data_IF_788604266660
#
_entry.id   IF_788604266660
#
_cell.length_a   1.000
_cell.length_b   1.000
_cell.length_c   1.000
_cell.angle_alpha   90.00
_cell.angle_beta   90.00
_cell.angle_gamma   90.00
#
_symmetry.space_group_name_H-M   'P 1'
#
loop_
_entity.id
_entity.type
_entity.pdbx_description
1 polymer ?
#
# COMPACT_ATOMS: atom_id res chain seq x y z
N UNK A 1 -18.63 -18.34 -19.14
CA UNK A 1 -19.30 -17.87 -17.74
C UNK A 1 -18.92 -16.09 -17.71
N UNK A 2 -17.74 -16.19 -18.11
CA UNK A 2 -17.47 -14.38 -18.33
C UNK A 2 -17.27 -13.53 -19.21
N UNK A 3 -17.54 -14.68 -20.33
CA UNK A 3 -17.74 -13.89 -21.73
C UNK A 3 -19.56 -13.09 -21.86
N UNK A 4 -20.56 -13.45 -21.06
CA UNK A 4 -21.18 -12.73 -20.98
C UNK A 4 -21.81 -11.97 -20.03
N UNK A 5 -21.05 -11.44 -19.36
CA UNK A 5 -21.11 -10.48 -18.56
C UNK A 5 -20.97 -9.14 -19.13
N UNK A 6 -22.26 -8.20 -18.68
CA UNK A 6 -21.93 -7.15 -18.90
C UNK A 6 -21.60 -5.90 -17.99
N UNK A 7 -21.48 -4.66 -18.79
CA UNK A 7 -20.63 -3.66 -17.72
C UNK A 7 -22.19 -3.01 -16.78
N UNK A 8 -22.91 -3.22 -17.58
CA UNK A 8 -24.12 -3.24 -16.07
C UNK A 8 -23.98 -4.08 -15.44
N UNK A 9 -23.88 -5.28 -15.29
CA UNK A 9 -24.19 -6.56 -14.55
C UNK A 9 -22.60 -5.89 -13.44
N UNK A 10 -21.98 -5.43 -13.89
CA UNK A 10 -20.33 -4.83 -13.33
C UNK A 10 -20.86 -3.86 -12.38
N UNK A 11 -21.45 -2.98 -12.81
CA UNK A 11 -21.99 -1.30 -12.21
C UNK A 11 -22.82 -1.89 -11.02
N UNK A 12 -23.79 -2.69 -11.12
CA UNK A 12 -24.86 -2.82 -10.34
C UNK A 12 -24.68 -3.66 -9.22
N UNK A 13 -23.15 -5.01 -9.46
CA UNK A 13 -22.33 -5.46 -8.71
C UNK A 13 -21.63 -5.14 -7.77
N UNK A 14 -20.86 -3.82 -8.14
CA UNK A 14 -20.39 -2.60 -7.45
C UNK A 14 -21.03 -1.84 -6.61
N UNK A 15 -22.32 -1.65 -7.71
CA UNK A 15 -23.40 -0.43 -6.35
C UNK A 15 -23.93 -1.26 -4.83
N UNK A 16 -24.24 -2.83 -5.18
CA UNK A 16 -24.20 -3.46 -4.13
C UNK A 16 -23.44 -3.47 -2.94
N UNK A 17 -21.94 -3.86 -3.39
CA UNK A 17 -21.11 -3.97 -2.61
C UNK A 17 -20.99 -2.62 -2.12
N UNK A 18 -20.68 -1.48 -2.10
CA UNK A 18 -20.75 -0.48 -1.72
C UNK A 18 -21.48 0.24 -0.50
N UNK A 19 -22.98 -0.33 -1.28
CA UNK A 19 -23.92 -0.05 -0.03
C UNK A 19 -24.17 -1.15 1.03
N UNK A 20 -23.30 -1.83 1.50
CA UNK A 20 -23.16 -2.35 2.87
C UNK A 20 -23.85 -3.57 3.18
N UNK A 21 -24.22 -4.71 2.56
CA UNK A 21 -24.06 -5.59 3.32
C UNK A 21 -23.34 -6.68 2.67
N UNK A 22 -22.55 -7.52 3.76
CA UNK A 22 -21.46 -8.69 3.23
C UNK A 22 -22.23 -9.56 2.61
N UNK A 23 -23.37 -9.10 1.84
CA UNK A 23 -24.12 -10.51 1.06
C UNK A 23 -23.62 -10.55 -0.16
N UNK A 24 -23.37 -12.39 -0.13
CA UNK A 24 -22.82 -13.00 -1.39
C UNK A 24 -23.36 -12.46 -2.43
N UNK A 25 -22.62 -11.71 -3.70
CA UNK A 25 -23.30 -11.30 -4.52
C UNK A 25 -23.62 -12.75 -5.41
N UNK A 26 -25.29 -12.87 -5.41
CA UNK A 26 -25.86 -13.70 -5.91
C UNK A 26 -25.76 -14.37 -7.36
N UNK A 27 -25.19 -13.71 -8.29
CA UNK A 27 -24.56 -13.81 -9.51
C UNK A 27 -23.24 -14.61 -9.55
N UNK A 28 -23.29 -15.52 -9.39
CA UNK A 28 -21.87 -17.06 -9.97
C UNK A 28 -20.85 -16.33 -10.86
N UNK A 29 -21.45 -15.79 -11.77
CA UNK A 29 -20.65 -15.03 -12.63
C UNK A 29 -19.72 -13.57 -12.22
N UNK A 30 -20.41 -13.14 -11.21
CA UNK A 30 -19.80 -11.64 -10.47
C UNK A 30 -18.55 -12.69 -9.42
N UNK A 31 -19.51 -13.86 -9.23
CA UNK A 31 -18.15 -14.41 -8.05
C UNK A 31 -17.62 -15.09 -8.56
N UNK A 32 -17.56 -15.91 -10.48
CA UNK A 32 -16.31 -16.39 -10.59
C UNK A 32 -15.05 -15.11 -11.02
N UNK A 33 -15.78 -13.93 -11.27
CA UNK A 33 -14.91 -13.00 -12.18
C UNK A 33 -14.24 -12.02 -10.72
N UNK A 34 -14.73 -12.39 -9.19
CA UNK A 34 -14.26 -11.75 -8.27
C UNK A 34 -12.90 -12.73 -7.87
N UNK A 35 -13.27 -14.56 -7.89
CA UNK A 35 -12.06 -15.31 -8.21
C UNK A 35 -11.32 -14.88 -8.82
N UNK A 36 -11.22 -14.65 -9.96
CA UNK A 36 -10.00 -14.41 -10.97
C UNK A 36 -9.47 -13.02 -10.35
N UNK A 37 -10.26 -12.02 -10.39
CA UNK A 37 -9.16 -10.81 -9.42
C UNK A 37 -8.56 -11.11 -8.36
N UNK A 38 -9.20 -11.94 -7.56
CA UNK A 38 -8.67 -12.35 -6.30
C UNK A 38 -7.49 -13.07 -6.68
N UNK A 39 -7.11 -14.22 -7.33
CA UNK A 39 -5.86 -15.03 -7.45
C UNK A 39 -5.25 -14.18 -8.39
N UNK A 40 -5.42 -13.39 -9.36
CA UNK A 40 -4.92 -12.26 -9.72
C UNK A 40 -4.15 -11.18 -8.87
N UNK A 41 -4.79 -10.46 -8.63
CA UNK A 41 -4.15 -9.71 -6.85
C UNK A 41 -3.50 -10.13 -5.98
N UNK A 42 -3.52 -11.76 -5.36
CA UNK A 42 -2.49 -12.07 -4.83
C UNK A 42 -1.03 -12.32 -5.25
N UNK A 43 -0.65 -12.05 -6.58
CA UNK A 43 0.45 -12.37 -6.69
C UNK A 43 0.78 -10.91 -7.46
N UNK A 44 0.01 -9.92 -7.39
CA UNK A 44 0.37 -8.35 -7.35
C UNK A 44 0.94 -8.00 -6.03
N UNK A 45 2.16 -7.45 -5.79
CA UNK A 45 2.69 -6.90 -4.52
C UNK A 45 1.96 -5.60 -4.27
N UNK A 46 1.29 -5.57 -2.57
CA UNK A 46 0.51 -4.27 -2.96
C UNK A 46 -0.89 -4.23 -3.25
N UNK A 47 -1.17 -5.35 -3.68
CA UNK A 47 -2.88 -5.12 -4.11
C UNK A 47 -3.58 -5.35 -2.77
N UNK A 48 -4.73 -5.46 -2.56
CA UNK A 48 -5.91 -5.77 -1.70
C UNK A 48 -5.64 -7.03 -1.57
N UNK A 49 -5.77 -7.82 -1.91
CA UNK A 49 -5.25 -8.93 -2.14
C UNK A 49 -4.35 -9.53 -1.48
N UNK A 50 -3.16 -9.21 -2.06
CA UNK A 50 -2.08 -9.92 -1.38
C UNK A 50 -1.78 -9.13 0.27
N UNK A 51 -2.14 -7.91 0.29
CA UNK A 51 -2.35 -7.26 1.76
C UNK A 51 -3.14 -8.43 2.80
N UNK A 52 -4.33 -8.32 1.98
CA UNK A 52 -4.78 -9.84 3.00
C UNK A 52 -4.32 -10.93 3.34
N UNK A 53 -3.78 -11.66 2.10
CA UNK A 53 -2.81 -12.89 2.73
C UNK A 53 -1.99 -12.44 3.42
N UNK A 54 -1.19 -11.25 3.76
CA UNK A 54 -0.31 -10.81 4.60
C UNK A 54 -0.77 -10.73 6.11
N UNK A 55 -2.01 -10.49 5.92
CA UNK A 55 -2.51 -10.45 7.53
C UNK A 55 -2.90 -12.06 7.96
N UNK A 56 -3.78 -12.21 7.19
CA UNK A 56 -3.86 -13.72 7.28
C UNK A 56 -2.13 -14.80 7.78
N UNK A 57 -1.23 -14.17 7.37
CA UNK A 57 -0.09 -15.01 7.70
C UNK A 57 0.23 -14.32 8.87
N UNK A 58 0.14 -12.91 9.60
CA UNK A 58 0.43 -12.70 10.90
C UNK A 58 -0.35 -13.61 11.68
N UNK A 59 -1.82 -13.57 11.23
CA UNK A 59 -2.75 -14.21 12.46
C UNK A 59 -2.05 -15.61 12.49
N UNK A 60 -2.15 -16.30 11.06
CA UNK A 60 -1.58 -17.49 11.51
C UNK A 60 -0.05 -18.16 12.33
N UNK A 61 0.92 -17.19 12.27
CA UNK A 61 2.11 -17.07 13.25
C UNK A 61 1.79 -16.68 14.51
N UNK A 62 0.75 -16.01 14.41
CA UNK A 62 0.34 -15.67 16.18
C UNK A 62 -0.55 -17.10 17.04
N UNK A 63 -1.50 -17.14 15.61
CA UNK A 63 -1.52 -18.54 16.44
C UNK A 63 -0.61 -20.26 16.68
N UNK A 64 -0.07 -20.01 15.78
CA UNK A 64 1.06 -21.31 15.78
C UNK A 64 2.06 -21.28 16.67
N UNK A 65 2.96 -19.81 16.28
CA UNK A 65 3.84 -19.15 17.64
C UNK A 65 3.56 -18.34 18.94
N UNK A 66 2.17 -18.28 18.77
CA UNK A 66 1.61 -17.51 20.16
C UNK A 66 1.76 -16.11 19.94
N UNK A 67 1.60 -15.12 20.72
CA UNK A 67 1.24 -13.24 20.23
C UNK A 67 2.76 -12.94 20.92
N UNK A 68 3.21 -12.17 19.96
CA UNK A 68 4.00 -11.46 20.58
C UNK A 68 4.12 -11.03 21.32
N UNK A 69 5.37 -10.42 22.62
CA UNK A 69 4.92 -9.40 23.78
C UNK A 69 5.25 -8.28 22.86
N UNK A 70 5.24 -7.76 21.73
CA UNK A 70 4.96 -6.16 21.08
C UNK A 70 5.21 -6.51 19.61
N UNK A 71 4.03 -5.94 19.32
CA UNK A 71 3.57 -5.26 17.74
C UNK A 71 3.80 -4.23 17.60
N UNK A 72 4.66 -3.72 16.28
CA UNK A 72 4.74 -2.18 16.29
C UNK A 72 4.80 -2.57 14.44
N UNK A 73 4.02 -1.38 13.96
CA UNK A 73 4.43 -0.71 12.36
C UNK A 73 5.04 0.19 12.41
N UNK A 74 5.88 0.16 11.28
CA UNK A 74 7.18 1.64 11.58
C UNK A 74 6.95 2.15 9.67
N UNK A 75 6.53 3.04 9.94
CA UNK A 75 5.96 3.55 8.38
C UNK A 75 6.66 5.06 8.76
N UNK A 76 7.55 5.11 8.32
CA UNK A 76 8.12 6.35 8.24
C UNK A 76 7.67 7.44 7.17
N UNK A 77 7.32 9.18 7.51
CA UNK A 77 7.02 10.10 7.34
C UNK A 77 8.69 10.20 6.23
N UNK A 78 8.18 9.98 4.79
CA UNK A 78 9.06 10.33 3.74
C UNK A 78 8.89 12.06 3.11
N UNK A 79 7.52 12.39 3.35
CA UNK A 79 7.52 14.08 2.95
C UNK A 79 8.28 15.00 4.01
N UNK A 80 8.56 14.69 5.17
CA UNK A 80 9.00 15.04 6.40
C UNK A 80 10.89 15.14 6.41
N UNK A 81 11.37 13.81 5.69
CA UNK A 81 12.88 13.67 5.55
C UNK A 81 13.59 14.52 4.39
N UNK A 82 14.72 14.72 4.81
CA UNK A 82 15.54 16.09 4.04
C UNK A 82 16.41 14.98 2.96
N UNK A 83 16.42 13.44 3.70
CA UNK A 83 17.22 12.39 3.40
C UNK A 83 16.42 11.92 2.10
N UNK A 84 14.82 12.06 1.78
CA UNK A 84 14.21 11.50 1.08
C UNK A 84 14.12 12.53 0.01
N UNK A 85 14.42 14.08 0.07
CA UNK A 85 14.42 14.92 -0.82
C UNK A 85 15.89 15.13 -1.51
N UNK A 86 16.91 14.62 -0.81
CA UNK A 86 18.07 14.30 -1.38
C UNK A 86 17.82 13.48 -2.33
N UNK A 87 17.64 12.27 -2.04
CA UNK A 87 17.17 10.57 -3.31
C UNK A 87 16.36 11.36 -4.38
N UNK A 88 15.03 12.52 -4.01
CA UNK A 88 14.74 12.89 -5.25
C UNK A 88 15.39 14.48 -5.94
N UNK A 89 16.38 14.46 -5.76
CA UNK A 89 17.41 15.09 -6.82
C UNK A 89 17.36 16.81 -5.84
N UNK A 90 16.52 17.05 -5.00
CA UNK A 90 16.75 18.18 -4.46
C UNK A 90 17.88 18.92 -3.99
N UNK A 91 19.12 19.84 -4.58
CA UNK A 91 20.02 20.03 -4.19
C UNK A 91 19.76 20.31 -2.50
N UNK A 92 20.31 19.88 -1.52
CA UNK A 92 20.51 19.55 -0.22
C UNK A 92 21.88 19.40 0.34
N UNK A 93 22.08 20.56 1.43
CA UNK A 93 22.88 20.22 2.16
C UNK A 93 22.83 19.35 3.26
N UNK A 94 22.34 18.07 3.35
CA UNK A 94 22.18 17.05 4.79
C UNK A 94 22.69 17.61 5.73
N UNK A 95 24.09 18.32 5.81
CA UNK A 95 25.06 18.71 7.34
C UNK A 95 24.51 19.84 7.66
N UNK A 96 23.70 20.59 6.54
CA UNK A 96 23.36 22.03 7.32
C UNK A 96 21.70 22.21 6.54
N UNK A 97 21.43 21.18 7.24
CA UNK A 97 19.20 21.55 6.66
C UNK A 97 18.57 23.06 7.00
N UNK A 98 19.13 23.85 6.28
CA UNK A 98 18.16 25.11 6.27
C UNK A 98 16.51 24.91 6.24
N UNK A 99 15.93 25.17 7.04
CA UNK A 99 14.23 25.37 6.76
C UNK A 99 14.13 25.84 5.76
N UNK A 100 14.30 26.99 4.82
CA UNK A 100 14.27 28.09 3.47
C UNK A 100 14.31 27.18 2.41
N UNK A 101 15.20 25.76 2.33
CA UNK A 101 15.65 25.01 1.40
C UNK A 101 14.45 23.66 1.46
N UNK A 102 13.78 23.20 2.50
CA UNK A 102 12.73 22.00 2.99
C UNK A 102 11.67 22.24 2.18
N UNK A 103 11.04 23.41 1.85
CA UNK A 103 10.11 23.89 1.04
C UNK A 103 8.64 23.66 1.79
N UNK A 104 7.63 23.95 1.24
CA UNK A 104 6.07 23.48 2.16
C UNK A 104 6.10 22.20 1.88
N UNK A 105 5.08 21.77 3.14
CA UNK A 105 5.08 20.21 3.15
C UNK A 105 4.16 19.68 1.90
N UNK A 106 3.39 20.70 1.36
CA UNK A 106 2.84 20.70 0.07
C UNK A 106 3.68 20.52 -0.90
N UNK A 107 4.49 21.15 -0.98
CA UNK A 107 5.41 20.66 -2.25
C UNK A 107 6.53 19.91 -2.04
N UNK A 108 6.76 19.26 -0.71
CA UNK A 108 7.86 18.43 -0.81
C UNK A 108 6.87 17.26 -0.83
N UNK A 109 5.25 17.27 -0.49
CA UNK A 109 4.64 15.92 -1.13
C UNK A 109 4.32 16.13 -2.45
N UNK A 110 4.13 16.63 -3.24
CA UNK A 110 4.04 16.84 -4.57
C UNK A 110 5.78 16.16 -5.33
N UNK A 111 6.77 16.28 -4.41
CA UNK A 111 8.36 15.93 -5.14
C UNK A 111 7.72 14.65 -4.79
N UNK A 112 7.78 14.25 -3.17
CA UNK A 112 7.85 12.92 -3.18
C UNK A 112 6.80 12.08 -3.99
N UNK A 113 5.66 12.50 -4.04
CA UNK A 113 4.82 11.59 -5.33
C UNK A 113 5.32 11.88 -6.75
N UNK A 114 6.08 12.50 -7.18
CA UNK A 114 6.86 12.48 -8.52
C UNK A 114 7.74 11.71 -8.66
N UNK A 115 8.45 11.38 -7.59
CA UNK A 115 9.76 10.52 -7.12
C UNK A 115 9.57 8.91 -6.86
N UNK A 116 8.80 8.74 -6.93
CA UNK A 116 8.34 7.02 -6.14
C UNK A 116 9.73 6.30 -6.05
N UNK A 117 10.88 6.38 -6.98
CA UNK A 117 12.10 5.62 -6.46
C UNK A 117 12.87 6.26 -5.50
N UNK A 118 12.65 7.70 -5.44
CA UNK A 118 13.27 8.13 -4.08
C UNK A 118 12.42 8.07 -2.41
N UNK A 119 11.37 7.55 -2.73
CA UNK A 119 10.34 6.98 -1.14
C UNK A 119 11.26 5.76 -1.08
N UNK A 120 11.76 4.91 -2.33
CA UNK A 120 11.89 3.30 -1.92
C UNK A 120 12.77 3.67 -1.49
N UNK A 121 14.61 4.12 -2.09
CA UNK A 121 15.29 4.36 -1.57
C UNK A 121 15.37 4.35 -0.07
N UNK A 122 14.98 5.88 0.13
CA UNK A 122 15.07 6.22 1.80
C UNK A 122 14.27 5.45 2.47
N UNK A 123 13.43 4.69 2.36
CA UNK A 123 12.84 3.56 3.34
C UNK A 123 13.66 2.88 3.60
N UNK A 124 14.11 2.15 2.49
CA UNK A 124 15.01 1.19 2.70
C UNK A 124 16.57 1.31 3.15
N UNK A 125 16.78 2.81 2.98
CA UNK A 125 18.12 3.40 3.97
C UNK A 125 17.89 3.33 5.37
N UNK A 126 16.95 3.88 5.31
CA UNK A 126 15.90 4.20 6.53
C UNK A 126 16.32 2.91 7.61
N UNK A 127 15.36 1.45 7.50
CA UNK A 127 14.85 0.48 7.47
C UNK A 127 16.38 -0.35 7.95
N UNK A 128 17.73 -0.42 6.72
CA UNK A 128 18.50 -0.67 7.11
C UNK A 128 19.51 0.15 8.12
N UNK A 129 19.22 1.73 8.36
CA UNK A 129 20.34 1.69 9.50
C UNK A 129 19.17 1.37 10.22
N UNK A 130 17.87 1.42 10.78
CA UNK A 130 17.15 1.25 12.24
C UNK A 130 17.54 -0.15 12.24
N UNK A 131 16.87 -1.15 11.79
CA UNK A 131 16.98 -2.33 11.83
C UNK A 131 18.27 -3.42 11.14
N UNK A 132 19.16 -3.53 11.83
CA UNK A 132 20.49 -4.39 11.87
C UNK A 132 19.50 -5.72 11.51
#
# INVERSE_FOLDING_TARGET
>A
LLETLSSEDVATALLNISKASYSKVSDERINTLMKHIKVGGGNVMGSAHSRSALCTKIHSLCFSLGLPSLFVTINPADIHSPVALYFAGIDLDLDRVLPEVLRTSYERAQIIATHPVATAKFFNCLIKSILK
#
